data_IF_139180853895
#
_entry.id   IF_139180853895
#
_cell.length_a   1.000
_cell.length_b   1.000
_cell.length_c   1.000
_cell.angle_alpha   90.00
_cell.angle_beta   90.00
_cell.angle_gamma   90.00
#
_symmetry.space_group_name_H-M   'P 1'
#
loop_
_entity.id
_entity.type
_entity.pdbx_description
1 polymer ?
#
# COMPACT_ATOMS: atom_id res chain seq x y z
N UNK A 1 -14.40 -9.87 -1.33
CA UNK A 1 -14.92 -9.84 -2.78
C UNK A 1 -13.97 -8.94 -3.50
N UNK A 2 -13.78 -8.95 -4.49
CA UNK A 2 -12.98 -7.94 -5.23
C UNK A 2 -14.35 -7.44 -6.27
N UNK A 3 -14.49 -5.90 -5.95
CA UNK A 3 -15.31 -4.76 -6.27
C UNK A 3 -15.12 -3.81 -7.11
N UNK A 4 -14.78 -3.90 -8.18
CA UNK A 4 -13.91 -3.24 -9.41
C UNK A 4 -15.26 -2.30 -10.24
N UNK A 5 -14.14 -1.06 -10.52
CA UNK A 5 -15.46 -0.36 -11.44
C UNK A 5 -16.79 0.03 -10.48
N UNK A 6 -16.17 0.68 -8.78
CA UNK A 6 -17.13 0.66 -8.15
C UNK A 6 -17.07 2.49 -7.92
N UNK A 7 -16.60 3.41 -8.93
CA UNK A 7 -16.83 4.20 -8.89
C UNK A 7 -18.17 4.84 -10.05
N UNK A 8 -18.93 5.89 -9.28
CA UNK A 8 -20.09 6.44 -10.44
C UNK A 8 -19.47 6.53 -12.14
N UNK A 9 -19.74 5.98 -12.56
CA UNK A 9 -19.55 6.08 -14.16
C UNK A 9 -20.35 7.38 -15.03
N UNK A 10 -19.66 8.58 -15.67
CA UNK A 10 -20.33 8.92 -15.96
C UNK A 10 -19.29 9.60 -17.34
N UNK A 11 -20.09 9.47 -18.64
CA UNK A 11 -19.01 10.50 -19.39
C UNK A 11 -18.44 11.92 -19.47
N UNK A 12 -17.75 12.56 -19.94
CA UNK A 12 -17.21 13.65 -20.52
C UNK A 12 -17.85 15.01 -19.34
N UNK A 13 -18.02 14.40 -17.81
CA UNK A 13 -17.94 15.42 -16.94
C UNK A 13 -19.47 16.06 -16.90
N UNK A 14 -20.39 14.59 -16.92
CA UNK A 14 -21.52 15.78 -17.66
C UNK A 14 -22.37 15.30 -16.31
N UNK A 15 -22.02 15.99 -15.02
CA UNK A 15 -22.38 15.91 -13.77
C UNK A 15 -24.12 16.18 -13.32
N UNK A 16 -24.65 16.82 -14.59
CA UNK A 16 -26.03 17.49 -14.45
C UNK A 16 -27.22 15.98 -15.16
N UNK A 17 -26.56 15.50 -15.97
CA UNK A 17 -26.95 14.59 -17.03
C UNK A 17 -26.87 13.02 -15.99
N UNK A 18 -26.44 12.89 -14.89
CA UNK A 18 -26.57 11.72 -14.09
C UNK A 18 -27.44 12.32 -13.16
N UNK A 19 -28.68 11.64 -12.91
CA UNK A 19 -29.34 11.32 -11.39
C UNK A 19 -29.68 10.12 -10.79
N UNK A 20 -29.38 10.38 -9.81
CA UNK A 20 -29.82 9.05 -8.58
C UNK A 20 -31.04 9.27 -7.94
N UNK A 21 -31.28 8.14 -7.36
CA UNK A 21 -33.30 8.32 -6.65
C UNK A 21 -32.38 9.73 -5.71
N UNK A 22 -31.24 9.63 -4.98
CA UNK A 22 -31.03 10.66 -3.77
C UNK A 22 -30.85 11.85 -4.44
N UNK A 23 -30.59 12.05 -5.89
CA UNK A 23 -30.45 13.24 -6.54
C UNK A 23 -29.49 13.30 -8.09
N UNK A 24 -28.68 14.23 -8.21
CA UNK A 24 -27.98 14.59 -9.16
C UNK A 24 -26.41 13.77 -8.45
N UNK A 25 -25.83 13.73 -9.82
CA UNK A 25 -24.59 13.15 -9.25
C UNK A 25 -23.42 14.24 -8.64
N UNK A 26 -23.79 15.57 -9.35
CA UNK A 26 -22.57 16.35 -8.92
C UNK A 26 -23.11 16.51 -6.85
N UNK A 27 -23.91 16.51 -6.80
CA UNK A 27 -24.63 16.50 -5.63
C UNK A 27 -24.34 15.21 -4.44
N UNK A 28 -24.34 14.13 -5.06
CA UNK A 28 -24.44 12.69 -4.31
C UNK A 28 -23.24 11.75 -4.85
N UNK A 29 -22.52 12.17 -6.03
CA UNK A 29 -22.10 11.12 -6.98
C UNK A 29 -20.86 10.48 -5.68
N UNK A 30 -20.35 11.20 -4.35
CA UNK A 30 -19.15 10.57 -3.43
C UNK A 30 -19.85 9.81 -2.66
N UNK A 31 -21.37 9.57 -2.89
CA UNK A 31 -21.95 8.47 -1.69
C UNK A 31 -21.95 6.55 -2.35
N UNK A 32 -22.02 7.07 -3.51
CA UNK A 32 -22.08 5.91 -4.61
C UNK A 32 -21.59 4.50 -4.21
N UNK A 33 -19.65 4.87 -4.14
CA UNK A 33 -19.00 3.64 -3.48
C UNK A 33 -19.25 3.24 -2.06
N UNK A 34 -19.68 4.16 -1.22
CA UNK A 34 -20.03 3.72 0.09
C UNK A 34 -21.13 3.05 -0.26
N UNK A 35 -22.09 3.58 -0.76
CA UNK A 35 -23.53 2.57 -1.00
C UNK A 35 -23.06 1.13 -1.56
N UNK A 36 -22.50 1.32 -3.10
CA UNK A 36 -21.99 -0.01 -3.45
C UNK A 36 -21.34 -0.73 -2.35
N UNK A 37 -20.31 -0.66 -1.43
CA UNK A 37 -19.40 -1.29 -0.79
C UNK A 37 -21.00 -1.44 0.18
N UNK A 38 -21.79 -0.96 0.87
CA UNK A 38 -23.10 -1.09 1.48
C UNK A 38 -24.12 -2.61 0.84
N UNK A 39 -24.15 -2.52 0.09
CA UNK A 39 -24.87 -3.01 -0.49
C UNK A 39 -24.08 -4.85 -0.92
N UNK A 40 -23.07 -4.94 -1.27
CA UNK A 40 -22.52 -6.17 -1.09
C UNK A 40 -21.82 -6.44 0.28
N UNK A 41 -21.62 -5.96 1.25
CA UNK A 41 -21.78 -5.87 2.87
C UNK A 41 -22.64 -6.67 3.49
N UNK A 42 -23.97 -5.74 3.07
CA UNK A 42 -25.13 -6.18 3.69
C UNK A 42 -26.12 -7.57 2.76
N UNK A 43 -25.56 -8.00 1.61
CA UNK A 43 -25.39 -9.06 0.74
C UNK A 43 -25.25 -10.03 1.96
N UNK A 44 -23.89 -9.90 1.67
CA UNK A 44 -22.98 -11.04 2.01
C UNK A 44 -23.86 -11.71 3.89
N UNK A 45 -23.90 -10.40 4.27
CA UNK A 45 -24.17 -10.65 5.79
C UNK A 45 -25.21 -11.24 6.13
N UNK A 46 -26.35 -11.07 5.51
CA UNK A 46 -27.68 -11.65 4.86
C UNK A 46 -27.56 -12.85 4.46
N UNK A 47 -26.98 -13.75 3.83
CA UNK A 47 -25.90 -14.79 3.39
C UNK A 47 -25.23 -15.66 4.73
N UNK A 48 -25.28 -15.32 5.74
CA UNK A 48 -24.20 -15.51 6.94
C UNK A 48 -23.07 -15.65 6.93
N UNK A 49 -22.41 -14.77 6.22
CA UNK A 49 -21.20 -14.00 6.21
C UNK A 49 -20.81 -13.53 7.42
N UNK A 50 -19.55 -13.72 8.19
CA UNK A 50 -19.33 -12.85 9.17
C UNK A 50 -18.05 -11.98 8.97
N UNK A 51 -17.18 -12.79 8.53
CA UNK A 51 -15.81 -11.81 8.13
C UNK A 51 -15.83 -11.20 6.73
N UNK A 52 -16.12 -10.27 6.40
CA UNK A 52 -16.25 -9.17 5.38
C UNK A 52 -15.84 -8.57 4.84
N UNK A 53 -15.01 -8.98 3.63
CA UNK A 53 -13.40 -7.74 3.23
C UNK A 53 -14.26 -7.76 1.63
N UNK A 54 -14.52 -6.45 1.51
CA UNK A 54 -14.17 -6.41 0.12
C UNK A 54 -13.57 -5.51 -0.69
N UNK A 55 -12.56 -5.72 -1.53
CA UNK A 55 -11.34 -5.29 -1.74
C UNK A 55 -11.99 -3.96 -3.15
N UNK A 56 -11.88 -3.02 -2.82
CA UNK A 56 -12.95 -1.72 -3.80
C UNK A 56 -11.74 -0.39 -4.26
N UNK A 57 -12.12 -0.19 -5.52
CA UNK A 57 -11.17 1.15 -6.20
C UNK A 57 -11.45 2.16 -5.89
N UNK A 58 -12.79 2.38 -5.18
CA UNK A 58 -13.01 3.88 -4.33
C UNK A 58 -13.69 3.51 -3.03
N UNK A 59 -13.72 4.84 -2.62
CA UNK A 59 -14.32 4.72 -1.52
C UNK A 59 -14.41 6.19 -0.66
N UNK A 60 -15.46 6.12 0.02
CA UNK A 60 -15.90 7.44 0.51
C UNK A 60 -16.34 7.78 2.46
N UNK A 61 -16.17 8.35 2.75
CA UNK A 61 -16.63 8.82 4.29
C UNK A 61 -17.57 7.48 5.21
N UNK A 62 -17.25 6.84 5.77
CA UNK A 62 -18.62 5.58 5.78
C UNK A 62 -18.31 4.37 5.39
N UNK A 63 -17.44 4.50 3.97
CA UNK A 63 -17.18 3.10 3.47
C UNK A 63 -16.58 2.01 4.80
N UNK A 64 -15.74 2.46 4.93
CA UNK A 64 -15.04 1.92 6.20
C UNK A 64 -15.62 0.18 6.75
N UNK A 65 -17.29 1.18 7.09
CA UNK A 65 -17.82 0.30 8.26
C UNK A 65 -18.91 -0.96 7.34
N UNK A 66 -18.54 -0.94 5.87
CA UNK A 66 -19.11 -2.04 4.97
C UNK A 66 -17.89 -2.69 4.81
N UNK A 67 -17.05 -3.04 5.30
CA UNK A 67 -15.57 -4.04 4.70
C UNK A 67 -14.79 -3.22 3.90
N UNK A 68 -14.96 -1.98 3.69
CA UNK A 68 -13.70 -1.47 2.33
C UNK A 68 -12.42 -1.69 2.72
N UNK A 69 -11.65 -2.56 2.15
CA UNK A 69 -10.53 -2.43 1.72
C UNK A 69 -10.01 -1.98 0.39
N UNK A 70 -9.61 -0.37 0.69
CA UNK A 70 -9.01 0.18 -0.75
C UNK A 70 -7.89 -0.11 -1.45
N UNK A 71 -7.48 0.43 -2.63
CA UNK A 71 -6.50 0.05 -3.38
C UNK A 71 -6.33 1.11 -4.48
N UNK A 72 -5.84 1.53 -4.91
CA UNK A 72 -5.62 3.15 -5.81
C UNK A 72 -5.67 2.81 -7.15
N UNK A 73 -6.05 1.77 -7.73
CA UNK A 73 -6.63 1.69 -8.85
C UNK A 73 -5.46 1.53 -10.55
N UNK A 74 -5.71 1.80 -11.60
CA UNK A 74 -4.91 1.39 -12.55
C UNK A 74 -3.62 2.18 -12.53
N UNK A 75 -2.77 2.64 -11.96
CA UNK A 75 -1.53 3.32 -11.64
C UNK A 75 -0.43 2.57 -12.72
N UNK A 76 0.51 3.71 -12.64
CA UNK A 76 1.78 3.07 -13.59
C UNK A 76 2.86 2.88 -12.68
N UNK A 77 3.35 1.93 -13.36
CA UNK A 77 4.61 1.04 -12.97
C UNK A 77 6.21 2.36 -12.79
N UNK A 78 6.36 3.61 -11.92
CA UNK A 78 6.80 4.54 -12.23
C UNK A 78 7.38 5.09 -10.65
N UNK A 79 8.44 5.53 -10.18
CA UNK A 79 8.43 5.94 -9.05
C UNK A 79 7.79 7.21 -8.64
N UNK A 80 7.23 8.28 -9.71
CA UNK A 80 6.40 8.91 -9.42
C UNK A 80 4.94 8.56 -8.91
N UNK A 81 4.63 7.85 -9.61
CA UNK A 81 3.34 6.98 -9.12
C UNK A 81 3.68 6.09 -7.63
N UNK A 82 4.73 5.86 -7.45
CA UNK A 82 4.80 5.22 -6.13
C UNK A 82 5.18 5.96 -4.98
N UNK A 83 5.70 7.01 -5.49
CA UNK A 83 5.58 7.89 -4.27
C UNK A 83 4.35 8.43 -3.73
N UNK A 84 3.61 8.80 -4.99
CA UNK A 84 2.10 8.99 -4.93
C UNK A 84 1.72 8.21 -3.78
N UNK A 85 1.56 6.92 -4.28
CA UNK A 85 0.96 6.04 -2.95
C UNK A 85 1.38 5.84 -1.64
N UNK A 86 2.38 6.41 -1.05
CA UNK A 86 2.58 6.68 0.13
C UNK A 86 2.09 7.48 0.65
N UNK A 87 2.28 8.32 0.16
CA UNK A 87 0.84 9.88 0.40
C UNK A 87 -0.24 9.50 0.67
N UNK A 88 -0.94 8.50 -0.35
CA UNK A 88 -2.32 7.84 -0.27
C UNK A 88 -2.69 7.21 0.43
N UNK A 89 -1.93 6.38 0.94
CA UNK A 89 -2.02 5.13 2.32
C UNK A 89 -2.39 5.88 3.10
N UNK A 90 -1.04 6.88 3.44
CA UNK A 90 -1.10 8.13 4.83
C UNK A 90 -2.71 8.98 4.50
N UNK A 91 -3.07 9.82 3.83
CA UNK A 91 -4.56 10.22 3.76
C UNK A 91 -5.56 9.46 3.78
N UNK A 92 -5.43 8.40 3.52
CA UNK A 92 -6.32 7.06 3.59
C UNK A 92 -6.49 7.59 5.52
N UNK A 93 -5.68 6.56 5.95
CA UNK A 93 -5.57 6.51 6.94
C UNK A 93 -6.17 7.44 7.59
N UNK A 94 -5.82 8.75 7.85
CA UNK A 94 -5.90 9.94 8.52
C UNK A 94 -7.87 10.39 7.71
N UNK A 95 -8.46 10.00 6.83
CA UNK A 95 -9.92 10.22 6.49
C UNK A 95 -10.90 8.98 7.15
N UNK A 96 -10.08 8.17 8.14
CA UNK A 96 -10.44 7.29 8.81
C UNK A 96 -10.60 5.82 7.54
N UNK A 97 -9.75 5.89 7.26
CA UNK A 97 -10.35 4.21 5.85
C UNK A 97 -8.63 3.40 6.32
N UNK A 98 -8.57 2.86 7.24
CA UNK A 98 -7.05 2.38 7.64
C UNK A 98 -7.13 0.99 6.84
N UNK A 99 -7.85 0.12 6.22
CA UNK A 99 -7.40 -0.42 5.34
C UNK A 99 -7.07 -0.16 3.63
N UNK A 100 -5.71 -0.48 3.62
CA UNK A 100 -5.40 0.32 1.91
C UNK A 100 -4.35 -0.89 1.58
N UNK A 101 -4.34 -0.59 0.59
CA UNK A 101 -3.37 -1.20 -0.31
C UNK A 101 -3.31 -1.17 -1.67
N UNK A 102 -2.02 -0.90 -1.96
CA UNK A 102 -1.52 -0.72 -3.87
C UNK A 102 -1.06 -1.99 -4.70
N UNK A 103 -1.14 -1.77 -5.70
CA UNK A 103 -0.44 -2.54 -6.71
C UNK A 103 1.18 -2.68 -6.68
N UNK A 104 1.33 -3.49 -6.07
CA UNK A 104 2.84 -3.56 -5.81
C UNK A 104 3.54 -3.64 -7.34
N UNK A 105 4.46 -2.53 -7.62
CA UNK A 105 5.01 -2.55 -8.43
C UNK A 105 4.23 -2.06 -9.61
N UNK A 106 2.98 -1.14 -9.65
CA UNK A 106 2.19 -0.37 -10.80
C UNK A 106 1.24 -1.71 -11.33
N UNK A 107 0.28 -1.04 -11.76
CA UNK A 107 -0.85 -1.93 -12.16
C UNK A 107 -0.16 -1.88 -13.88
N UNK A 108 0.07 -0.50 -14.83
CA UNK A 108 0.47 -0.89 -16.10
C UNK A 108 1.80 -0.39 -16.27
N UNK A 109 2.33 -0.63 -17.61
CA UNK A 109 3.92 -0.48 -18.22
C UNK A 109 5.09 -0.89 -17.19
N UNK A 110 4.75 -2.48 -16.04
CA UNK A 110 5.85 -2.84 -15.94
C UNK A 110 5.86 -3.95 -16.77
N UNK A 111 7.58 -4.09 -17.23
CA UNK A 111 8.06 -4.85 -18.33
C UNK A 111 9.37 -5.20 -17.45
N UNK A 112 8.92 -7.23 -16.99
CA UNK A 112 10.04 -7.86 -16.43
C UNK A 112 11.51 -8.10 -17.10
N UNK A 113 11.43 -7.29 -17.97
CA UNK A 113 12.99 -7.90 -18.45
C UNK A 113 13.91 -6.71 -18.43
N UNK A 114 13.18 -5.84 -18.11
CA UNK A 114 13.69 -4.25 -17.76
C UNK A 114 14.43 -4.18 -15.93
N UNK A 115 15.35 -3.98 -16.10
CA UNK A 115 16.02 -4.09 -14.92
C UNK A 115 15.63 -2.78 -13.65
N UNK A 116 15.23 -1.92 -14.67
CA UNK A 116 14.45 -0.78 -13.93
C UNK A 116 13.44 -0.54 -13.11
N UNK A 117 12.56 -1.09 -13.86
CA UNK A 117 11.63 -1.98 -13.53
C UNK A 117 11.76 -2.85 -12.14
N UNK A 118 12.39 -3.99 -12.38
CA UNK A 118 12.79 -4.98 -11.03
C UNK A 118 13.34 -4.16 -9.72
N UNK A 119 14.79 -3.43 -10.19
CA UNK A 119 14.18 -2.56 -9.14
C UNK A 119 12.87 -1.66 -8.32
N UNK A 120 12.22 -0.83 -8.97
CA UNK A 120 11.05 -0.26 -8.52
C UNK A 120 10.07 -1.17 -8.05
N UNK A 121 10.20 -2.26 -8.67
CA UNK A 121 9.27 -3.92 -8.26
C UNK A 121 9.87 -4.00 -6.84
N UNK A 122 11.03 -4.16 -6.89
CA UNK A 122 11.86 -4.24 -5.04
C UNK A 122 11.43 -2.84 -4.26
N UNK A 123 11.89 -2.42 -4.48
CA UNK A 123 11.43 -1.06 -3.78
C UNK A 123 9.80 -1.07 -3.06
N UNK A 124 8.86 -1.10 -4.15
CA UNK A 124 7.69 -0.98 -4.01
C UNK A 124 7.23 -2.14 -2.91
N UNK A 125 7.84 -3.27 -3.43
CA UNK A 125 7.37 -4.68 -2.46
C UNK A 125 7.94 -4.31 -1.18
N UNK A 126 9.28 -4.10 -0.47
CA UNK A 126 9.96 -3.45 0.44
C UNK A 126 8.88 -2.47 1.15
N UNK A 127 8.03 -1.93 0.62
CA UNK A 127 6.72 -1.10 1.11
C UNK A 127 5.97 -1.03 1.29
N UNK A 128 5.33 -2.35 -0.05
CA UNK A 128 4.20 -3.43 0.02
C UNK A 128 4.17 -4.04 1.98
N UNK A 129 5.13 -4.88 2.80
CA UNK A 129 5.47 -5.52 3.73
C UNK A 129 4.74 -4.48 4.72
N UNK A 130 4.93 -3.46 4.07
CA UNK A 130 4.70 -2.40 6.11
C UNK A 130 3.37 -1.61 5.43
N UNK A 131 2.60 -2.17 4.61
CA UNK A 131 1.13 -1.78 4.21
C UNK A 131 0.45 -2.74 5.38
N UNK A 132 -1.09 -1.67 5.34
CA UNK A 132 -2.25 -2.64 6.12
C UNK A 132 -2.44 -4.01 5.09
N UNK A 133 -2.43 -4.57 4.11
CA UNK A 133 -2.71 -5.18 2.93
C UNK A 133 -1.55 -5.25 1.80
N UNK A 134 -1.02 -6.29 1.77
CA UNK A 134 0.36 -6.71 1.20
C UNK A 134 -0.30 -7.56 -0.09
N UNK A 135 -0.31 -6.62 -1.22
CA UNK A 135 -0.87 -7.61 -2.86
C UNK A 135 0.20 -7.38 -3.40
N UNK A 136 0.45 -8.46 -4.45
CA UNK A 136 0.77 -8.42 -5.89
C UNK A 136 -0.27 -8.17 -6.74
N UNK A 137 -0.04 -7.51 -7.58
CA UNK A 137 -1.10 -7.02 -8.80
C UNK A 137 -0.84 -6.44 -10.12
N UNK A 138 -1.19 -6.78 -11.07
CA UNK A 138 -0.95 -5.84 -12.38
C UNK A 138 -0.79 -6.31 -13.76
N UNK A 139 -0.76 -5.83 -14.76
CA UNK A 139 -0.34 -6.40 -16.06
C UNK A 139 1.19 -5.98 -16.12
N UNK A 140 1.71 -7.32 -16.50
CA UNK A 140 3.17 -7.18 -16.59
C UNK A 140 3.04 -7.33 -18.49
N UNK A 141 4.25 -6.50 -18.86
CA UNK A 141 5.22 -6.50 -20.20
C UNK A 141 6.52 -7.55 -20.13
N UNK A 142 6.84 -8.34 -21.67
CA UNK A 142 5.60 -8.36 -22.68
C UNK A 142 4.34 -9.24 -23.01
N UNK A 143 3.59 -8.20 -23.81
CA UNK A 143 2.15 -8.97 -23.98
C UNK A 143 2.63 -10.56 -24.80
N UNK A 144 1.81 -11.73 -24.38
CA UNK A 144 2.00 -13.03 -25.08
C UNK A 144 0.48 -12.13 -25.84
N UNK A 145 0.97 -12.45 -27.36
CA UNK A 145 -0.51 -13.08 -27.73
C UNK A 145 -0.66 -14.56 -28.18
N UNK A 146 -1.90 -14.64 -27.53
CA UNK A 146 -2.75 -15.77 -27.25
C UNK A 146 -3.59 -16.00 -28.81
N UNK A 147 -3.17 -17.23 -29.50
CA UNK A 147 -4.12 -17.80 -30.86
C UNK A 147 -5.09 -18.24 -30.13
N UNK A 148 -6.51 -18.71 -30.39
CA UNK A 148 -7.22 -19.30 -30.15
C UNK A 148 -7.33 -20.19 -31.01
N UNK A 149 -8.25 -21.60 -31.26
CA UNK A 149 -7.90 -22.29 -31.85
C UNK A 149 -8.32 -22.48 -33.39
N UNK A 150 -8.75 -21.21 -33.74
CA UNK A 150 -8.95 -20.86 -35.20
C UNK A 150 -7.58 -20.46 -35.48
N UNK A 151 -6.47 -19.95 -34.81
CA UNK A 151 -5.28 -19.24 -35.22
C UNK A 151 -5.15 -17.68 -34.77
N UNK A 152 -6.76 -17.21 -34.64
CA UNK A 152 -7.10 -15.85 -34.56
C UNK A 152 -6.06 -15.22 -33.63
N UNK A 153 -5.48 -14.09 -33.66
CA UNK A 153 -4.98 -13.18 -32.57
C UNK A 153 -5.92 -13.02 -31.35
N UNK A 154 -6.19 -13.22 -30.37
CA UNK A 154 -7.23 -12.71 -29.00
C UNK A 154 -5.85 -11.55 -28.79
N UNK A 155 -6.59 -10.53 -27.72
CA UNK A 155 -5.70 -9.59 -27.01
C UNK A 155 -4.69 -10.59 -25.96
N UNK A 156 -3.23 -10.02 -26.17
CA UNK A 156 -2.40 -10.79 -25.28
C UNK A 156 -2.77 -10.54 -23.54
N UNK A 157 -2.53 -11.69 -23.13
CA UNK A 157 -2.35 -12.15 -22.01
C UNK A 157 -0.73 -10.79 -21.53
N UNK A 158 -0.51 -10.44 -20.44
CA UNK A 158 0.80 -9.80 -19.63
C UNK A 158 1.54 -10.89 -19.49
N UNK A 159 2.90 -10.70 -19.55
CA UNK A 159 3.73 -11.26 -18.49
C UNK A 159 3.53 -12.09 -17.25
N UNK A 160 3.51 -13.00 -16.54
CA UNK A 160 3.99 -13.41 -15.18
C UNK A 160 4.17 -12.75 -14.24
N UNK A 161 3.53 -12.74 -13.17
CA UNK A 161 3.89 -11.88 -11.84
C UNK A 161 3.93 -12.15 -10.42
N UNK A 162 4.04 -13.90 -10.99
CA UNK A 162 4.96 -14.32 -9.51
C UNK A 162 6.30 -14.12 -8.88
N UNK A 163 6.41 -13.88 -7.88
CA UNK A 163 7.78 -13.93 -6.98
C UNK A 163 8.86 -14.02 -7.64
N UNK A 164 8.75 -15.42 -8.13
CA UNK A 164 9.87 -16.21 -8.91
C UNK A 164 9.95 -15.53 -10.40
N UNK A 165 9.41 -14.99 -10.97
CA UNK A 165 9.07 -14.64 -12.41
C UNK A 165 9.92 -13.05 -12.91
N UNK A 166 10.45 -12.69 -11.70
CA UNK A 166 11.16 -11.51 -11.99
C UNK A 166 13.10 -12.34 -12.13
N UNK A 167 13.56 -12.97 -11.52
CA UNK A 167 14.87 -13.73 -11.84
C UNK A 167 15.18 -14.19 -10.40
N UNK A 168 16.36 -15.17 -9.93
CA UNK A 168 16.83 -15.81 -8.89
C UNK A 168 17.26 -14.60 -7.45
N UNK A 169 17.45 -13.15 -7.85
CA UNK A 169 17.58 -12.35 -7.22
C UNK A 169 16.50 -11.74 -6.78
N UNK A 170 15.63 -11.08 -7.42
CA UNK A 170 14.49 -10.43 -7.24
C UNK A 170 13.79 -11.67 -6.11
N UNK A 171 13.17 -12.28 -6.53
CA UNK A 171 12.87 -13.64 -5.95
C UNK A 171 13.48 -13.98 -4.57
N UNK A 172 14.92 -13.93 -4.66
CA UNK A 172 15.26 -14.09 -2.86
C UNK A 172 14.76 -12.66 -1.83
N UNK A 173 15.44 -11.89 -2.78
CA UNK A 173 14.44 -10.46 -1.71
C UNK A 173 13.35 -10.21 -1.93
N UNK A 174 12.45 -10.88 -2.59
CA UNK A 174 10.76 -10.56 -1.84
C UNK A 174 10.51 -11.85 -1.21
N UNK A 175 10.71 -12.96 -1.50
CA UNK A 175 11.10 -13.95 -0.02
C UNK A 175 11.31 -13.63 1.17
N UNK A 176 12.32 -12.76 1.48
CA UNK A 176 13.23 -12.39 2.28
C UNK A 176 11.88 -11.47 2.94
N UNK A 177 11.23 -10.43 2.47
CA UNK A 177 10.11 -9.42 2.50
C UNK A 177 8.72 -10.43 3.15
N UNK A 178 8.72 -11.66 2.31
CA UNK A 178 7.58 -12.21 2.63
C UNK A 178 7.61 -12.53 4.06
N UNK A 179 8.88 -13.13 4.49
CA UNK A 179 9.05 -13.70 5.56
C UNK A 179 9.26 -12.84 6.94
N UNK A 180 9.70 -11.08 6.58
CA UNK A 180 9.72 -10.51 7.14
C UNK A 180 7.94 -10.23 7.72
N UNK A 181 7.23 -10.03 6.76
CA UNK A 181 5.85 -10.02 7.00
C UNK A 181 5.01 -11.41 7.66
N UNK A 182 5.02 -12.04 7.80
CA UNK A 182 5.15 -13.33 8.28
C UNK A 182 5.71 -13.36 9.97
N UNK A 183 6.88 -12.42 10.46
CA UNK A 183 7.64 -12.34 11.37
C UNK A 183 6.55 -11.27 12.58
N UNK A 184 6.16 -10.28 11.37
CA UNK A 184 4.94 -9.13 12.25
C UNK A 184 3.44 -9.65 12.19
N UNK A 185 2.98 -10.70 11.78
CA UNK A 185 1.92 -11.15 11.93
C UNK A 185 0.99 -10.80 12.78
N UNK A 186 1.60 -11.08 14.50
CA UNK A 186 0.79 -11.00 15.54
C UNK A 186 0.69 -9.59 15.67
N UNK A 187 1.72 -8.56 15.33
CA UNK A 187 1.79 -7.33 15.78
C UNK A 187 0.98 -6.77 14.33
N UNK A 188 0.72 -7.03 13.51
CA UNK A 188 -0.18 -6.49 11.99
C UNK A 188 -1.33 -6.67 12.57
N UNK A 189 -1.48 -8.23 13.15
CA UNK A 189 -3.07 -8.26 14.18
C UNK A 189 -3.28 -7.29 15.23
N UNK A 190 -2.45 -6.92 15.84
CA UNK A 190 -2.57 -5.82 16.55
C UNK A 190 -3.08 -4.46 16.47
N UNK A 191 -2.29 -4.09 15.89
CA UNK A 191 -2.36 -2.65 15.05
C UNK A 191 -3.78 -2.62 13.82
N UNK A 192 -4.29 -3.64 13.33
CA UNK A 192 -5.39 -3.90 12.88
C UNK A 192 -6.58 -4.02 13.67
N UNK A 193 -6.48 -4.38 14.75
CA UNK A 193 -7.54 -4.72 15.65
C UNK A 193 -7.68 -3.17 16.09
N UNK A 194 -6.92 -2.68 16.56
CA UNK A 194 -6.67 -1.10 17.50
C UNK A 194 -7.68 -0.43 16.12
N UNK A 195 -7.27 -0.20 14.57
CA UNK A 195 -7.96 0.15 13.79
C UNK A 195 -9.36 0.01 13.74
N UNK A 196 -9.87 -1.17 14.18
CA UNK A 196 -11.32 -1.72 14.17
C UNK A 196 -11.91 -1.09 15.26
N UNK A 197 -11.49 -1.43 16.19
CA UNK A 197 -12.17 -0.45 17.80
C UNK A 197 -11.60 0.69 17.94
N UNK A 198 -11.00 1.75 17.27
CA UNK A 198 -10.65 2.82 17.53
C UNK A 198 -10.65 3.21 16.50
N UNK A 199 -10.08 3.37 15.62
CA UNK A 199 -10.78 4.04 14.24
C UNK A 199 -8.96 4.60 13.75
N UNK A 200 -7.80 3.58 14.72
CA UNK A 200 -6.58 4.43 14.60
C UNK A 200 -5.75 3.88 13.36
N UNK A 201 -5.66 5.00 12.46
CA UNK A 201 -4.35 4.34 10.86
C UNK A 201 -3.51 3.49 11.24
N UNK A 202 -3.02 2.56 10.71
CA UNK A 202 -2.24 1.38 10.48
C UNK A 202 -1.17 1.93 10.30
N UNK A 203 -0.86 3.07 8.70
CA UNK A 203 -0.45 3.84 8.47
C UNK A 203 -0.51 4.68 9.03
N UNK A 204 0.61 5.72 9.94
CA UNK A 204 0.74 7.10 10.55
C UNK A 204 1.57 7.76 10.40
N UNK A 205 0.66 9.54 9.20
CA UNK A 205 2.25 9.90 9.27
C UNK A 205 2.78 10.37 10.81
N UNK A 206 4.42 10.67 10.21
CA UNK A 206 4.94 11.14 11.63
C UNK A 206 4.09 12.18 12.75
N UNK A 207 3.46 13.53 12.07
CA UNK A 207 2.65 14.52 12.62
C UNK A 207 1.73 13.78 13.94
N UNK A 208 1.06 12.66 12.81
CA UNK A 208 -0.25 12.10 14.00
C UNK A 208 0.50 11.08 15.24
N UNK A 209 1.60 10.73 15.49
CA UNK A 209 2.13 10.13 16.57
C UNK A 209 3.18 11.14 17.35
N UNK A 210 3.65 12.04 16.87
CA UNK A 210 4.90 12.88 17.40
C UNK A 210 4.15 14.46 17.64
N UNK A 211 4.28 14.96 18.60
CA UNK A 211 4.14 16.27 18.93
C UNK A 211 5.68 17.23 18.52
N UNK A 212 5.96 17.33 17.05
CA UNK A 212 7.03 17.28 16.77
C UNK A 212 7.22 18.34 15.52
N UNK A 213 7.52 19.21 15.61
CA UNK A 213 7.26 20.36 14.36
C UNK A 213 8.27 20.01 13.37
N UNK A 214 9.18 19.52 12.98
CA UNK A 214 9.74 18.64 12.24
C UNK A 214 9.28 17.86 11.55
N UNK A 215 8.25 16.83 11.96
CA UNK A 215 7.30 16.03 11.43
C UNK A 215 6.19 16.20 10.41
N UNK A 216 6.08 17.76 10.23
CA UNK A 216 4.86 18.35 9.55
C UNK A 216 5.12 18.20 8.23
N UNK A 217 6.49 18.28 7.54
CA UNK A 217 6.93 18.15 6.00
C UNK A 217 7.23 17.20 5.57
N UNK A 218 7.35 15.98 6.29
CA UNK A 218 7.54 14.78 6.32
C UNK A 218 6.46 13.93 5.46
N UNK A 219 6.77 13.50 4.41
CA UNK A 219 5.40 12.48 3.80
C UNK A 219 5.93 11.33 2.77
N UNK A 220 7.49 11.17 3.00
CA UNK A 220 7.82 9.80 2.34
C UNK A 220 8.92 8.72 3.41
N UNK A 221 8.00 9.64 4.99
CA UNK A 221 8.13 8.46 6.02
C UNK A 221 7.27 8.33 6.80
N UNK A 222 6.86 7.26 7.69
CA UNK A 222 5.81 7.19 8.33
C UNK A 222 6.08 6.19 9.18
N UNK A 223 5.00 5.89 10.51
CA UNK A 223 4.86 5.34 11.31
C UNK A 223 3.98 3.55 10.96
N UNK A 224 4.35 2.37 11.02
CA UNK A 224 3.67 1.31 10.97
C UNK A 224 3.00 0.61 12.35
N UNK A 225 2.04 1.12 12.31
CA UNK A 225 1.37 0.92 13.80
C UNK A 225 1.86 2.50 14.60
N UNK A 226 2.17 2.05 15.87
CA UNK A 226 2.94 2.95 17.00
C UNK A 226 4.36 2.63 17.21
N UNK A 227 5.07 1.88 16.09
CA UNK A 227 6.49 1.21 16.99
C UNK A 227 7.01 1.56 16.08
N UNK A 228 6.82 1.21 14.71
CA UNK A 228 8.02 0.58 13.18
C UNK A 228 7.87 1.77 13.09
N UNK A 229 8.65 3.02 12.81
CA UNK A 229 9.08 3.57 11.93
C UNK A 229 9.78 3.23 10.79
N UNK A 230 8.84 3.42 9.06
CA UNK A 230 9.18 2.90 8.04
C UNK A 230 9.83 4.24 6.62
N UNK A 231 10.77 4.13 6.43
CA UNK A 231 11.54 5.22 5.16
C UNK A 231 11.87 4.40 3.83
N UNK A 232 10.92 4.52 3.27
CA UNK A 232 11.00 3.41 1.69
C UNK A 232 12.19 4.22 0.95
N UNK A 233 12.91 3.88 -0.18
CA UNK A 233 13.66 4.89 -1.21
C UNK A 233 12.70 4.86 -2.07
N UNK A 234 12.54 5.73 -2.76
CA UNK A 234 11.43 6.22 -3.36
C UNK A 234 12.00 7.01 -4.75
N UNK A 235 13.03 7.06 -5.02
CA UNK A 235 13.45 7.62 -6.12
C UNK A 235 14.73 6.29 -6.97
N UNK A 236 15.14 6.25 -8.12
CA UNK A 236 15.78 5.60 -8.92
C UNK A 236 17.02 5.65 -8.15
N UNK A 237 17.70 4.69 -8.46
CA UNK A 237 19.29 4.18 -8.10
C UNK A 237 19.78 4.57 -7.00
N UNK A 238 18.72 5.09 -6.10
CA UNK A 238 18.66 5.14 -4.45
C UNK A 238 19.49 4.29 -3.76
N UNK A 239 20.54 4.27 -2.99
CA UNK A 239 21.23 3.13 -2.48
C UNK A 239 21.72 3.59 -0.64
N UNK A 240 20.81 4.76 -0.53
CA UNK A 240 21.03 5.57 0.73
C UNK A 240 19.96 6.72 0.58
N UNK A 241 19.25 7.39 2.01
CA UNK A 241 18.67 8.69 2.33
C UNK A 241 18.70 9.24 3.22
N UNK A 242 18.28 9.96 3.47
CA UNK A 242 17.97 10.65 4.53
C UNK A 242 16.90 10.37 5.89
N UNK A 243 16.80 10.20 7.00
CA UNK A 243 15.61 9.59 7.61
C UNK A 243 15.80 10.58 8.73
N UNK A 244 14.35 11.20 8.90
CA UNK A 244 14.46 11.65 9.99
C UNK A 244 13.83 10.83 11.54
N UNK A 245 14.44 11.23 12.43
CA UNK A 245 14.14 10.06 13.72
C UNK A 245 13.12 10.90 14.58
N UNK A 246 12.32 11.12 14.87
CA UNK A 246 11.59 11.83 16.14
C UNK A 246 11.83 11.62 17.65
N UNK A 247 11.88 13.47 17.82
CA UNK A 247 12.39 13.13 19.18
C UNK A 247 11.77 12.67 20.38
N UNK A 248 12.34 12.65 21.23
CA UNK A 248 11.93 11.68 22.90
C UNK A 248 12.14 10.55 22.80
N UNK A 249 12.54 9.77 21.68
CA UNK A 249 12.53 8.60 21.27
C UNK A 249 13.88 7.80 21.07
N UNK A 250 14.26 6.78 21.81
CA UNK A 250 15.37 6.24 20.65
C UNK A 250 15.33 5.14 19.76
N UNK A 251 15.46 5.09 18.79
CA UNK A 251 15.25 4.30 17.46
C UNK A 251 16.35 3.23 17.21
N UNK A 252 15.91 1.59 17.17
CA UNK A 252 16.95 0.85 16.89
C UNK A 252 16.63 0.58 15.35
N UNK A 253 17.56 0.33 14.12
CA UNK A 253 17.54 -0.03 13.04
C UNK A 253 17.37 -1.33 13.27
N UNK A 254 16.70 -1.84 12.33
CA UNK A 254 16.00 -3.33 12.28
C UNK A 254 16.96 -4.11 11.56
N UNK A 255 17.89 -3.00 10.62
CA UNK A 255 18.59 -3.83 9.71
C UNK A 255 20.16 -4.70 10.78
N UNK A 256 20.52 -3.90 11.52
CA UNK A 256 21.87 -3.69 12.14
C UNK A 256 21.82 -3.80 13.42
N UNK A 257 20.50 -3.40 14.51
CA UNK A 257 20.22 -3.11 15.79
C UNK A 257 21.00 -2.42 16.31
N UNK A 258 21.52 -1.27 15.55
CA UNK A 258 22.35 0.17 15.90
C UNK A 258 21.37 0.86 16.14
N UNK A 259 21.60 1.72 17.68
CA UNK A 259 20.80 2.64 18.21
C UNK A 259 20.79 4.18 17.85
N UNK A 260 19.87 4.85 17.29
CA UNK A 260 20.26 6.28 16.72
C UNK A 260 19.21 7.19 17.87
N UNK A 261 19.62 8.45 18.43
CA UNK A 261 19.24 9.44 19.47
C UNK A 261 17.95 9.81 18.45
N UNK A 262 16.73 10.36 18.54
CA UNK A 262 15.55 10.90 18.11
C UNK A 262 15.91 12.07 17.99
N UNK A 263 15.17 13.25 17.33
CA UNK A 263 15.76 14.76 16.68
C UNK A 263 16.29 15.18 16.10
N UNK A 264 16.64 14.19 15.15
CA UNK A 264 17.93 14.48 14.23
C UNK A 264 17.94 13.55 12.87
N UNK A 265 18.27 14.17 11.95
CA UNK A 265 17.99 12.98 10.51
C UNK A 265 19.67 12.26 10.83
N UNK A 266 19.65 11.30 9.73
CA UNK A 266 20.69 10.36 9.70
C UNK A 266 20.45 10.12 8.40
N UNK A 267 21.93 9.70 7.20
CA UNK A 267 22.12 9.53 6.49
C UNK A 267 22.20 7.80 6.53
N UNK A 268 21.06 6.87 5.92
CA UNK A 268 21.02 5.82 6.00
C UNK A 268 21.58 4.97 4.96
N UNK A 269 22.16 4.24 4.93
CA UNK A 269 22.48 3.38 3.60
C UNK A 269 21.10 2.01 3.37
N UNK A 270 20.94 1.68 2.27
CA UNK A 270 19.62 1.19 1.65
C UNK A 270 20.03 0.29 0.67
N UNK A 271 20.66 -0.71 0.28
CA UNK A 271 21.36 -1.43 -0.56
C UNK A 271 19.81 -2.15 -1.37
N UNK A 272 19.62 -2.63 -2.38
CA UNK A 272 18.20 -3.04 -2.93
C UNK A 272 17.75 -4.18 -2.04
N UNK A 273 18.23 -5.09 -1.31
CA UNK A 273 17.54 -6.12 -0.68
C UNK A 273 17.07 -5.18 1.10
N UNK A 274 17.69 -4.14 1.09
CA UNK A 274 17.15 -3.12 2.54
C UNK A 274 16.05 -2.24 2.30
N UNK A 275 15.21 -2.03 3.30
CA UNK A 275 14.32 -0.93 3.83
C UNK A 275 14.63 -0.01 4.60
N UNK A 276 15.19 0.98 4.89
CA UNK A 276 15.34 1.57 6.41
C UNK A 276 14.36 1.33 7.20
N UNK A 277 14.19 0.73 8.47
CA UNK A 277 13.21 0.53 9.26
C UNK A 277 13.74 0.70 10.74
N UNK A 278 12.93 1.50 11.53
CA UNK A 278 13.66 1.86 12.87
C UNK A 278 12.48 1.38 14.13
N UNK A 279 12.79 0.53 14.77
CA UNK A 279 12.03 0.24 16.25
C UNK A 279 11.86 1.02 17.32
N UNK A 280 10.97 1.86 17.61
CA UNK A 280 10.76 2.75 18.66
C UNK A 280 11.18 1.80 19.95
N UNK A 281 12.29 2.65 21.10
CA UNK A 281 12.22 2.53 22.13
C UNK A 281 12.49 0.82 22.23
N UNK A 282 12.92 0.51 21.41
CA UNK A 282 13.10 -1.13 21.43
C UNK A 282 12.32 -2.13 21.31
N UNK A 283 11.16 -1.90 20.78
CA UNK A 283 10.38 -2.80 20.25
C UNK A 283 10.17 -3.87 19.22
N UNK A 284 9.80 -4.34 19.34
CA UNK A 284 10.29 -5.70 18.11
C UNK A 284 11.45 -5.90 17.92
N UNK A 285 12.39 -6.20 18.67
CA UNK A 285 14.00 -6.93 18.20
C UNK A 285 14.07 -7.80 17.62
N UNK A 286 12.88 -8.62 17.36
CA UNK A 286 12.90 -10.09 16.84
C UNK A 286 12.71 -9.51 15.20
N UNK A 287 13.07 -8.49 14.92
CA UNK A 287 13.32 -7.90 13.44
C UNK A 287 14.41 -7.83 13.41
N UNK A 288 15.59 -7.76 13.91
CA UNK A 288 16.92 -7.07 13.65
C UNK A 288 17.69 -7.66 13.05
N UNK A 289 17.94 -7.64 12.30
CA UNK A 289 19.05 -8.98 11.38
C UNK A 289 17.97 -9.48 10.25
N UNK A 290 16.26 -9.48 9.95
CA UNK A 290 15.92 -10.05 8.78
C UNK A 290 15.40 -8.69 7.95
N UNK A 291 15.85 -7.61 8.14
CA UNK A 291 15.61 -6.51 6.97
C UNK A 291 16.88 -6.01 6.40
#
# INVERSE_FOLDING_TARGET
FWLDEAEPEFTNYNYERYQYHAGPVSKVGNIYPREYSRLFYEGQKEMGQTDIVNLVRCAWVGSQKYGALVWSGDIWSSYEDFRKQICAGLHMGLCGIPWWTTDIGGFHGGNIESDDFKELLLRWFQFGTFCPVMRIHGCRQPYTNLKNKAGEVREGTGADNEVWSYGEDAEKIMVKFIHVRELMKDYIRGIMKEAHEKGTPVMRTLFYEFPDDNCWDIYDEYMFGNEILVAPICHEHETRREVYLPKGHSWTSAHNGEVYEGGKTYNIDAPIDTIPVFLKDGSNKYLIGEI
#
